data_IF_030392472528
#
_entry.id   IF_030392472528
#
_cell.length_a   1.000
_cell.length_b   1.000
_cell.length_c   1.000
_cell.angle_alpha   90.00
_cell.angle_beta   90.00
_cell.angle_gamma   90.00
#
_symmetry.space_group_name_H-M   'P 1'
#
loop_
_entity.id
_entity.type
_entity.pdbx_description
1 polymer ?
#
# COMPACT_ATOMS: atom_id res chain seq x y z
N UNK A 1 -16.90 -20.01 -0.47
CA UNK A 1 -17.59 -18.77 -0.19
C UNK A 1 -16.90 -17.62 -0.65
N UNK A 2 -17.08 -16.87 -1.54
CA UNK A 2 -16.47 -15.77 -2.41
C UNK A 2 -16.64 -14.61 -1.19
N UNK A 3 -15.16 -14.49 -0.51
CA UNK A 3 -15.64 -13.03 0.46
C UNK A 3 -14.67 -11.40 -0.88
N UNK A 4 -15.59 -10.24 -0.17
CA UNK A 4 -15.47 -9.06 -1.24
C UNK A 4 -14.91 -8.57 0.45
N UNK A 5 -13.51 -8.06 -0.18
CA UNK A 5 -12.82 -7.22 0.76
C UNK A 5 -12.68 -5.53 0.12
N UNK A 6 -12.53 -4.75 0.40
CA UNK A 6 -12.22 -3.67 -0.02
C UNK A 6 -10.71 -3.63 0.13
N UNK A 7 -9.74 -2.36 -0.92
CA UNK A 7 -8.40 -2.37 -0.69
C UNK A 7 -8.50 -1.11 -0.49
N UNK A 8 -7.62 -0.91 0.96
CA UNK A 8 -7.42 0.03 1.30
C UNK A 8 -5.43 0.35 1.34
N UNK A 9 -5.14 1.67 2.09
CA UNK A 9 -3.97 2.16 2.59
C UNK A 9 -3.73 1.50 3.67
N UNK A 10 -2.76 0.71 3.75
CA UNK A 10 -1.87 0.53 5.63
C UNK A 10 -0.70 1.80 5.43
N UNK A 11 -0.85 2.51 6.62
CA UNK A 11 0.02 3.30 6.91
C UNK A 11 0.67 3.18 8.33
N UNK A 12 1.84 3.57 9.03
CA UNK A 12 2.03 4.15 10.22
C UNK A 12 0.60 5.07 10.78
N UNK A 13 0.30 4.33 12.02
CA UNK A 13 -0.18 5.75 12.81
C UNK A 13 -0.01 6.74 12.34
N UNK A 14 1.16 7.43 12.80
CA UNK A 14 1.98 8.75 12.73
C UNK A 14 1.72 9.65 10.88
N UNK A 15 1.07 8.22 10.06
CA UNK A 15 1.53 9.31 8.91
C UNK A 15 0.38 10.15 8.39
N UNK A 16 1.07 11.14 7.98
CA UNK A 16 0.20 12.21 6.91
C UNK A 16 0.32 12.29 5.92
N UNK A 17 -0.32 12.18 5.06
CA UNK A 17 -0.17 12.83 3.53
C UNK A 17 0.02 14.39 3.26
N UNK A 18 1.35 14.40 2.37
CA UNK A 18 2.03 15.65 2.32
C UNK A 18 1.71 16.31 0.71
N UNK A 19 1.19 17.08 0.51
CA UNK A 19 0.54 16.98 -0.95
C UNK A 19 1.45 17.41 -2.07
N UNK A 20 2.84 17.69 -1.42
CA UNK A 20 3.77 18.17 -2.47
C UNK A 20 5.20 17.36 -2.39
N UNK A 21 4.63 16.01 -1.69
CA UNK A 21 5.90 14.97 -1.59
C UNK A 21 5.14 13.67 -2.05
N UNK A 22 6.41 13.35 -2.96
CA UNK A 22 6.69 12.08 -3.52
C UNK A 22 6.10 10.82 -2.38
N UNK A 23 4.56 10.36 -2.67
CA UNK A 23 4.25 9.27 -1.65
C UNK A 23 5.28 7.95 -1.95
N UNK A 24 5.68 7.60 -0.71
CA UNK A 24 6.73 6.51 -0.81
C UNK A 24 6.02 4.89 -0.82
N UNK A 25 5.92 4.15 -1.55
CA UNK A 25 5.36 2.79 -1.58
C UNK A 25 5.90 1.38 -1.65
N UNK A 26 5.28 0.66 -0.65
CA UNK A 26 5.57 -0.66 -0.71
C UNK A 26 5.05 -1.44 -1.03
N UNK A 27 4.97 -2.47 -2.18
CA UNK A 27 4.81 -3.43 -3.18
C UNK A 27 5.04 -4.64 -3.55
N UNK A 28 3.78 -5.37 -3.32
CA UNK A 28 4.27 -6.52 -4.67
C UNK A 28 5.24 -6.43 -5.51
N UNK A 29 4.96 -7.73 -5.99
CA UNK A 29 6.32 -7.59 -7.03
C UNK A 29 5.74 -7.47 -8.21
N UNK A 30 6.30 -7.29 -9.76
CA UNK A 30 4.60 -7.08 -10.83
C UNK A 30 4.06 -7.74 -11.21
N UNK A 31 2.99 -7.96 -11.99
CA UNK A 31 1.44 -8.56 -12.00
C UNK A 31 0.54 -8.51 -10.81
N UNK A 32 1.67 -8.12 -9.74
CA UNK A 32 -0.19 -8.02 -8.35
C UNK A 32 -1.18 -7.27 -8.75
N UNK A 33 -2.30 -7.63 -8.77
CA UNK A 33 -3.40 -6.97 -8.93
C UNK A 33 -3.36 -5.84 -7.96
N UNK A 34 -3.18 -5.61 -6.81
CA UNK A 34 -3.18 -4.94 -5.60
C UNK A 34 -1.86 -3.63 -5.96
N UNK A 35 -1.19 -4.12 -6.32
CA UNK A 35 0.31 -2.92 -7.19
C UNK A 35 -0.42 -2.53 -8.17
N UNK A 36 -1.46 -3.02 -9.60
CA UNK A 36 -1.68 -2.25 -10.22
C UNK A 36 -2.55 -1.65 -9.73
N UNK A 37 -3.72 -1.76 -9.05
CA UNK A 37 -4.72 -1.22 -8.68
C UNK A 37 -4.19 0.38 -8.06
N UNK A 38 -3.39 0.09 -6.70
CA UNK A 38 -2.60 1.29 -6.47
C UNK A 38 -1.97 2.04 -7.31
N UNK A 39 -1.44 2.06 -8.56
CA UNK A 39 -0.89 2.64 -9.23
C UNK A 39 -1.44 3.45 -10.07
N UNK A 40 -2.69 2.53 -10.54
CA UNK A 40 -3.61 3.44 -11.40
C UNK A 40 -4.36 4.23 -11.04
N UNK A 41 -4.56 3.81 -9.16
CA UNK A 41 -5.52 5.02 -8.61
C UNK A 41 -4.77 6.13 -8.07
N UNK A 42 -3.30 6.16 -7.73
CA UNK A 42 -2.56 6.75 -7.84
C UNK A 42 -2.85 8.43 -8.78
N UNK A 43 -2.42 7.56 -9.89
CA UNK A 43 -2.14 8.20 -11.09
C UNK A 43 -3.52 9.23 -12.04
N UNK A 44 -4.90 7.90 -11.57
CA UNK A 44 -6.03 9.48 -11.88
C UNK A 44 -6.20 10.09 -10.36
N UNK A 45 -5.68 10.01 -9.64
CA UNK A 45 -5.55 11.28 -8.08
C UNK A 45 -4.13 12.13 -8.68
N UNK A 46 -3.44 12.22 -9.53
CA UNK A 46 -2.36 13.27 -9.87
C UNK A 46 -1.86 13.51 -8.70
N UNK A 47 -1.66 11.95 -7.45
CA UNK A 47 -0.47 12.18 -6.85
C UNK A 47 1.13 11.34 -7.26
N UNK A 48 1.55 11.96 -7.07
CA UNK A 48 3.08 11.31 -7.47
C UNK A 48 3.47 10.47 -6.48
N UNK A 49 4.02 9.37 -7.05
CA UNK A 49 4.64 8.10 -5.96
C UNK A 49 5.88 7.43 -6.56
N UNK A 50 6.53 6.83 -5.60
CA UNK A 50 7.77 6.12 -6.11
C UNK A 50 7.68 5.04 -4.95
N UNK A 51 7.74 3.81 -6.13
CA UNK A 51 8.17 2.45 -5.20
C UNK A 51 9.66 2.44 -4.24
N UNK A 52 9.58 2.73 -3.38
CA UNK A 52 10.43 2.58 -2.60
C UNK A 52 11.22 0.84 -1.87
N UNK A 53 9.90 -0.06 -1.59
CA UNK A 53 10.50 -1.44 -1.53
C UNK A 53 9.19 -2.22 -2.13
N UNK A 54 9.79 -3.55 -2.57
CA UNK A 54 8.77 -4.85 -3.00
C UNK A 54 9.84 -6.07 -2.31
N UNK A 55 8.28 -6.26 -2.11
CA UNK A 55 8.52 -7.43 -1.35
C UNK A 55 7.29 -8.72 -1.87
N UNK A 56 7.56 -9.87 -1.45
CA UNK A 56 6.94 -11.33 -1.74
C UNK A 56 6.12 -11.75 -0.57
N UNK A 57 6.17 -10.88 0.48
CA UNK A 57 5.82 -11.64 1.81
C UNK A 57 5.02 -10.14 2.26
N UNK A 58 3.75 -10.69 2.93
CA UNK A 58 2.95 -9.50 3.33
C UNK A 58 3.66 -8.46 5.30
N UNK A 59 4.53 -9.70 5.54
CA UNK A 59 4.86 -8.91 6.32
C UNK A 59 5.68 -8.38 6.78
N UNK A 60 6.92 -8.89 5.57
CA UNK A 60 7.84 -7.88 4.33
C UNK A 60 7.41 -6.35 4.23
N UNK A 61 6.12 -5.99 3.59
CA UNK A 61 5.34 -5.00 3.35
C UNK A 61 5.07 -4.11 4.83
N UNK A 62 4.37 -4.98 5.58
CA UNK A 62 3.76 -4.48 7.05
C UNK A 62 4.74 -3.99 7.62
N UNK A 63 5.93 -4.39 7.99
CA UNK A 63 7.48 -4.05 8.37
C UNK A 63 7.78 -2.69 7.77
N UNK A 64 7.82 -2.25 6.62
CA UNK A 64 7.80 -1.30 5.66
C UNK A 64 7.18 -0.26 6.23
N UNK A 65 5.70 -0.67 6.38
CA UNK A 65 5.08 0.28 6.94
C UNK A 65 4.71 0.40 8.08
N UNK A 66 5.21 0.01 9.11
CA UNK A 66 5.01 -0.15 10.51
C UNK A 66 6.25 0.75 10.94
N UNK A 67 7.80 0.54 10.32
CA UNK A 67 8.66 1.29 10.09
C UNK A 67 8.67 2.90 9.78
N UNK A 68 7.45 3.28 9.11
CA UNK A 68 6.49 4.47 8.45
C UNK A 68 7.70 5.25 7.76
N UNK A 69 7.78 4.40 6.78
CA UNK A 69 8.48 5.07 5.72
C UNK A 69 8.14 4.75 4.01
N UNK A 70 7.01 3.79 4.16
CA UNK A 70 6.32 3.40 3.16
C UNK A 70 4.85 3.56 3.22
N UNK A 71 4.01 3.53 2.52
CA UNK A 71 2.62 2.99 2.84
C UNK A 71 2.59 1.73 1.49
N UNK A 72 1.10 0.63 2.06
CA UNK A 72 0.96 -0.33 1.28
C UNK A 72 -0.65 -0.64 0.81
N UNK A 73 -0.92 -0.48 -0.52
CA UNK A 73 -1.85 -1.25 -1.17
C UNK A 73 -2.54 -2.37 -0.16
N UNK A 74 -3.41 -2.81 0.73
CA UNK A 74 -3.58 -4.11 1.14
C UNK A 74 -5.19 -4.38 1.07
N UNK A 75 -5.19 -5.46 1.05
CA UNK A 75 -7.10 -5.94 1.44
C UNK A 75 -7.66 -5.90 2.96
N UNK A 76 -8.37 -5.16 2.96
CA UNK A 76 -8.69 -4.81 4.60
C UNK A 76 -9.15 -5.92 5.17
N UNK A 77 -9.19 -6.87 4.83
CA UNK A 77 -8.95 -8.09 5.66
C UNK A 77 -7.83 -8.89 6.45
N UNK A 78 -6.90 -7.65 6.40
CA UNK A 78 -5.55 -7.84 6.55
C UNK A 78 -5.72 -7.08 7.91
N UNK A 79 -6.44 -6.39 8.35
CA UNK A 79 -6.67 -6.15 9.58
C UNK A 79 -7.56 -6.28 10.53
N UNK A 80 -8.01 -7.89 9.87
CA UNK A 80 -9.40 -8.21 11.07
C UNK A 80 -8.68 -8.98 12.19
N UNK A 81 -8.76 -9.14 13.48
CA UNK A 81 -8.36 -9.48 14.18
C UNK A 81 -8.96 -10.92 14.18
N UNK A 82 -8.37 -12.40 14.19
CA UNK A 82 -8.68 -13.67 14.29
C UNK A 82 -9.22 -13.90 15.29
#
# INVERSE_FOLDING_TARGET
>A
MIAHAPVVWAANPVFVLQKHKILALATFEEGCILRNWALEGLERAGIDYKIVYVSRSISGLLDAVKAGFAIHPSSAITFLPI
#
